data_IF_230129434250
#
_entry.id   IF_230129434250
#
_cell.length_a   1.000
_cell.length_b   1.000
_cell.length_c   1.000
_cell.angle_alpha   90.00
_cell.angle_beta   90.00
_cell.angle_gamma   90.00
#
_symmetry.space_group_name_H-M   'P 1'
#
loop_
_entity.id
_entity.type
_entity.pdbx_description
1 polymer ?
#
# COMPACT_ATOMS: atom_id res chain seq x y z
N UNK A 1 -62.06 18.22 19.00
CA UNK A 1 -61.55 17.49 19.50
C UNK A 1 -60.37 17.05 19.10
N UNK A 2 -58.73 17.29 19.80
CA UNK A 2 -57.20 17.25 19.33
C UNK A 2 -57.05 15.69 19.87
N UNK A 3 -57.84 14.41 19.07
CA UNK A 3 -56.44 13.62 19.50
C UNK A 3 -55.21 13.49 19.45
N UNK A 4 -54.28 13.60 20.96
CA UNK A 4 -52.86 13.36 20.95
C UNK A 4 -52.81 11.98 20.86
N UNK A 5 -52.02 11.49 19.75
CA UNK A 5 -52.00 9.96 19.40
C UNK A 5 -50.23 9.91 20.01
N UNK A 6 -50.24 9.44 21.46
CA UNK A 6 -48.86 8.99 21.75
C UNK A 6 -48.23 7.79 21.46
N UNK A 7 -47.48 7.53 20.44
CA UNK A 7 -46.68 6.36 20.32
C UNK A 7 -45.09 6.23 20.28
N UNK A 8 -45.04 5.62 21.56
CA UNK A 8 -43.64 5.21 21.64
C UNK A 8 -43.05 4.34 20.30
N UNK A 9 -42.23 4.85 19.73
CA UNK A 9 -41.44 3.88 19.05
C UNK A 9 -40.44 3.19 19.79
N UNK A 10 -40.42 1.66 19.93
CA UNK A 10 -39.61 0.39 20.29
C UNK A 10 -38.52 0.26 18.98
N UNK A 11 -38.07 0.95 18.54
CA UNK A 11 -36.42 0.43 18.00
C UNK A 11 -35.22 -0.18 19.08
N UNK A 12 -34.00 -0.52 18.03
CA UNK A 12 -33.13 -1.78 19.03
C UNK A 12 -32.94 -0.80 19.93
N UNK A 13 -32.59 -1.13 21.02
CA UNK A 13 -32.00 -0.38 22.39
C UNK A 13 -30.97 0.78 22.23
N UNK A 14 -30.94 1.62 21.39
CA UNK A 14 -30.03 2.67 21.27
C UNK A 14 -30.27 4.00 21.83
N UNK A 15 -30.13 4.29 23.07
CA UNK A 15 -30.49 5.30 24.07
C UNK A 15 -32.07 5.50 24.41
N UNK A 16 -32.03 5.26 26.00
CA UNK A 16 -32.86 5.66 26.80
C UNK A 16 -33.14 7.06 27.01
N UNK A 17 -34.26 7.55 26.39
CA UNK A 17 -34.52 8.88 26.76
C UNK A 17 -34.61 9.97 25.77
N UNK A 18 -34.39 9.96 24.39
CA UNK A 18 -34.86 10.84 23.71
C UNK A 18 -36.32 11.00 23.12
N UNK A 19 -37.32 11.27 23.27
CA UNK A 19 -38.62 11.81 22.74
C UNK A 19 -38.22 12.57 21.81
N UNK A 20 -38.46 12.68 20.30
CA UNK A 20 -38.41 13.83 19.40
C UNK A 20 -40.02 13.80 19.28
N UNK A 21 -40.71 15.24 19.23
CA UNK A 21 -41.78 15.69 18.76
C UNK A 21 -41.93 16.21 17.22
N UNK A 22 -42.44 15.84 16.67
CA UNK A 22 -42.33 16.02 14.90
C UNK A 22 -43.50 16.48 14.85
N UNK A 23 -44.13 17.68 14.33
CA UNK A 23 -45.97 18.04 14.27
C UNK A 23 -45.88 17.74 12.69
N UNK A 24 -46.81 16.68 12.26
CA UNK A 24 -47.07 15.82 10.85
C UNK A 24 -48.25 14.66 10.77
N UNK A 25 -48.57 14.57 9.73
CA UNK A 25 -49.58 13.93 9.52
C UNK A 25 -48.79 12.28 10.13
N UNK A 26 -49.48 11.19 10.35
CA UNK A 26 -48.98 10.06 10.38
C UNK A 26 -48.20 9.25 9.13
N UNK A 27 -48.52 9.64 8.61
CA UNK A 27 -47.68 8.92 7.39
C UNK A 27 -46.07 9.36 6.67
N UNK A 28 -45.97 10.86 7.11
CA UNK A 28 -44.81 11.65 6.94
C UNK A 28 -43.74 11.05 8.25
N UNK A 29 -44.23 11.09 9.30
CA UNK A 29 -43.20 10.37 10.54
C UNK A 29 -42.49 9.04 10.04
N UNK A 30 -43.31 8.29 9.56
CA UNK A 30 -42.80 7.05 9.27
C UNK A 30 -41.82 6.62 7.80
N UNK A 31 -42.21 7.73 6.90
CA UNK A 31 -40.94 8.38 6.21
C UNK A 31 -39.69 8.95 6.75
N UNK A 32 -40.16 10.01 7.12
CA UNK A 32 -38.51 10.55 8.00
C UNK A 32 -38.06 9.68 8.87
N UNK A 33 -38.13 8.72 9.86
CA UNK A 33 -37.93 8.03 10.74
C UNK A 33 -37.05 6.78 10.04
N UNK A 34 -37.61 6.50 8.91
CA UNK A 34 -36.40 5.37 8.27
C UNK A 34 -35.97 6.59 7.44
N UNK A 35 -35.63 7.39 7.04
CA UNK A 35 -34.78 8.24 6.57
C UNK A 35 -33.64 8.51 7.28
N UNK A 36 -34.43 8.60 8.71
CA UNK A 36 -33.27 9.40 9.49
C UNK A 36 -32.59 7.95 9.66
N UNK A 37 -33.27 6.38 10.21
CA UNK A 37 -32.53 5.22 10.48
C UNK A 37 -31.28 5.05 9.13
N UNK A 38 -32.06 5.08 8.28
CA UNK A 38 -31.11 5.07 6.88
C UNK A 38 -29.86 5.47 6.82
N UNK A 39 -29.74 6.76 7.32
CA UNK A 39 -28.59 7.93 7.45
C UNK A 39 -27.91 7.36 8.41
N UNK A 40 -28.27 7.33 9.50
CA UNK A 40 -27.44 7.17 10.66
C UNK A 40 -26.49 5.19 10.36
N UNK A 41 -27.75 4.22 9.38
CA UNK A 41 -27.01 3.23 9.63
C UNK A 41 -25.93 3.09 8.90
N UNK A 42 -26.22 4.41 7.17
CA UNK A 42 -24.88 4.14 6.69
C UNK A 42 -23.33 5.08 6.98
N UNK A 43 -24.18 6.42 7.72
CA UNK A 43 -23.40 6.98 8.30
C UNK A 43 -22.19 6.29 9.43
N UNK A 44 -22.54 5.00 10.10
CA UNK A 44 -22.23 4.14 11.23
C UNK A 44 -21.06 3.29 10.42
N UNK A 45 -21.39 2.97 9.54
CA UNK A 45 -20.99 1.63 8.39
C UNK A 45 -20.12 2.57 7.89
N UNK A 46 -20.24 3.97 7.13
CA UNK A 46 -18.91 4.45 6.49
C UNK A 46 -17.91 4.81 7.56
N UNK A 47 -18.50 5.03 8.89
CA UNK A 47 -16.96 5.57 9.89
C UNK A 47 -16.62 4.41 10.35
N UNK A 48 -17.26 3.30 10.41
CA UNK A 48 -16.48 1.77 10.81
C UNK A 48 -16.02 1.39 10.08
N UNK A 49 -15.80 1.65 8.77
CA UNK A 49 -15.33 1.51 7.26
C UNK A 49 -13.97 2.33 7.51
N UNK A 50 -13.88 3.90 7.83
CA UNK A 50 -12.68 5.04 7.49
C UNK A 50 -11.95 4.42 8.87
N UNK A 51 -12.38 4.18 10.25
CA UNK A 51 -11.83 3.82 10.84
C UNK A 51 -10.91 2.54 11.09
N UNK A 52 -11.51 1.63 10.11
CA UNK A 52 -10.66 0.17 10.16
C UNK A 52 -9.47 0.15 9.33
N UNK A 53 -9.78 1.21 8.07
CA UNK A 53 -8.62 2.09 7.06
C UNK A 53 -8.36 2.16 7.60
N UNK A 54 -8.03 3.28 8.15
CA UNK A 54 -7.63 4.18 9.14
C UNK A 54 -6.03 3.25 10.08
N UNK A 55 -6.83 1.71 10.65
CA UNK A 55 -6.10 1.35 11.61
C UNK A 55 -5.10 0.62 10.82
N UNK A 56 -5.94 -0.11 9.54
CA UNK A 56 -5.17 -1.09 8.86
C UNK A 56 -3.99 -0.24 7.77
N UNK A 57 -4.24 1.39 7.87
CA UNK A 57 -2.73 1.69 6.98
C UNK A 57 -1.98 2.25 8.13
N UNK A 58 -2.00 2.71 9.44
CA UNK A 58 -1.49 2.52 10.56
C UNK A 58 -0.43 1.33 10.73
N UNK A 59 -1.09 -0.05 10.85
CA UNK A 59 -0.26 -0.54 11.15
C UNK A 59 0.24 -1.07 9.84
N UNK A 60 0.40 -0.47 8.61
CA UNK A 60 1.57 -1.22 7.31
C UNK A 60 2.28 -0.26 7.17
N UNK A 61 2.37 0.90 7.75
CA UNK A 61 3.47 1.92 7.46
C UNK A 61 4.94 1.75 7.89
N UNK A 62 4.74 0.81 9.57
CA UNK A 62 6.32 1.20 9.91
C UNK A 62 7.19 0.20 9.15
N UNK A 63 8.44 -0.12 9.06
CA UNK A 63 9.31 -0.82 8.24
C UNK A 63 10.19 -1.35 9.30
N UNK A 64 10.23 -2.49 8.80
CA UNK A 64 10.80 -3.87 9.81
C UNK A 64 12.21 -3.44 10.25
N UNK A 65 12.21 -3.80 11.39
CA UNK A 65 13.49 -3.01 11.97
C UNK A 65 14.83 -3.55 11.07
N UNK A 66 14.83 -4.99 10.54
CA UNK A 66 16.16 -5.42 9.66
C UNK A 66 15.86 -4.59 8.42
N UNK A 67 14.95 -3.81 8.08
CA UNK A 67 14.70 -2.73 6.91
C UNK A 67 15.08 -1.67 6.37
N UNK A 68 15.23 -1.68 7.66
CA UNK A 68 15.44 0.68 8.28
C UNK A 68 16.56 1.31 7.61
N UNK A 69 18.02 0.07 7.24
CA UNK A 69 18.97 0.37 6.53
C UNK A 69 18.99 0.50 5.00
N UNK A 70 19.45 1.87 4.45
CA UNK A 70 19.65 1.87 3.02
C UNK A 70 20.23 0.85 2.63
N UNK A 71 19.92 0.38 0.99
CA UNK A 71 20.97 -0.56 0.54
C UNK A 71 22.89 -0.03 0.69
N UNK A 72 23.10 -0.90 0.35
CA UNK A 72 24.90 -0.58 0.30
C UNK A 72 24.95 -0.53 -1.37
N UNK A 73 24.65 -1.71 -1.88
CA UNK A 73 24.86 -1.93 -3.69
C UNK A 73 24.64 -1.09 -4.10
N UNK A 74 25.19 -0.27 -5.06
CA UNK A 74 24.76 1.17 -5.73
C UNK A 74 23.79 0.80 -7.03
N UNK A 75 23.45 -0.60 -7.06
CA UNK A 75 22.65 -1.37 -7.94
C UNK A 75 21.66 -1.02 -7.71
N UNK A 76 20.73 -0.48 -6.24
CA UNK A 76 19.74 -0.91 -5.90
C UNK A 76 19.40 0.59 -5.37
N UNK A 77 17.94 0.60 -5.73
CA UNK A 77 17.11 1.92 -5.39
C UNK A 77 17.47 1.93 -3.99
N UNK A 78 17.41 3.46 -3.16
CA UNK A 78 17.61 4.43 -2.08
C UNK A 78 19.26 4.23 -1.55
N UNK A 79 20.60 3.52 -2.21
CA UNK A 79 21.41 3.43 -1.82
C UNK A 79 22.07 4.47 -1.98
N UNK A 80 23.47 4.99 -1.52
CA UNK A 80 24.37 6.17 -1.56
C UNK A 80 24.47 6.92 -2.62
N UNK A 81 24.35 5.92 -3.98
CA UNK A 81 24.42 6.38 -5.36
C UNK A 81 23.03 6.68 -6.19
N UNK A 82 22.14 6.45 -5.29
CA UNK A 82 20.30 6.65 -5.73
C UNK A 82 20.17 7.97 -5.54
N UNK A 83 19.55 8.11 -7.06
CA UNK A 83 19.01 9.53 -6.86
C UNK A 83 17.45 10.17 -5.71
N UNK A 84 17.33 8.86 -5.28
CA UNK A 84 15.87 8.42 -4.44
C UNK A 84 16.49 8.34 -2.69
N UNK A 85 15.77 9.40 -2.19
CA UNK A 85 15.70 9.24 -0.57
C UNK A 85 15.16 7.93 0.02
N UNK A 86 15.94 7.37 0.70
CA UNK A 86 15.61 5.69 1.50
C UNK A 86 14.09 5.92 2.11
N UNK A 87 14.19 7.43 2.82
CA UNK A 87 12.98 7.57 4.00
C UNK A 87 11.98 7.97 3.25
N UNK A 88 12.03 8.14 1.92
CA UNK A 88 10.59 8.31 1.17
C UNK A 88 10.46 6.70 0.52
N UNK A 89 10.55 6.25 0.35
CA UNK A 89 11.06 4.47 0.26
C UNK A 89 9.26 3.97 1.18
N UNK A 90 8.59 3.35 0.67
CA UNK A 90 7.58 2.58 1.61
C UNK A 90 7.97 1.21 1.95
N UNK A 91 7.18 1.10 3.51
CA UNK A 91 7.86 -0.40 3.96
C UNK A 91 7.61 -1.35 2.98
N UNK A 92 6.52 -1.59 2.00
CA UNK A 92 6.91 -2.75 1.35
C UNK A 92 7.75 -2.54 0.35
N UNK A 93 8.13 -1.38 -0.56
CA UNK A 93 9.43 -0.76 -1.43
C UNK A 93 10.68 -1.42 -0.54
N UNK A 94 10.96 -0.71 0.78
CA UNK A 94 12.05 -0.82 1.89
C UNK A 94 12.30 -2.69 1.85
N UNK A 95 11.09 -3.13 1.84
CA UNK A 95 10.99 -5.01 2.23
C UNK A 95 11.88 -4.99 0.80
N UNK A 96 11.04 -5.09 0.01
CA UNK A 96 11.06 -5.87 -1.84
C UNK A 96 12.86 -5.49 -1.68
N UNK A 97 13.22 -4.48 -1.85
CA UNK A 97 14.67 -3.31 -2.21
C UNK A 97 15.99 -4.02 -1.23
N UNK A 98 14.99 -4.41 0.42
CA UNK A 98 16.27 -5.01 1.16
C UNK A 98 16.61 -6.45 1.07
N UNK A 99 15.54 -7.25 0.56
CA UNK A 99 15.81 -8.52 0.08
C UNK A 99 16.41 -8.68 -1.13
N UNK A 100 17.20 -8.05 -1.75
CA UNK A 100 17.92 -8.28 -3.40
C UNK A 100 19.14 -9.52 -2.48
N UNK A 101 18.80 -10.24 -3.26
CA UNK A 101 20.28 -11.00 -3.39
C UNK A 101 21.40 -10.58 -3.50
N UNK A 102 22.43 -11.29 -2.28
CA UNK A 102 24.05 -10.87 -2.64
C UNK A 102 24.83 -11.62 -4.37
N UNK A 103 25.91 -11.32 -4.67
CA UNK A 103 26.42 -12.18 -5.53
C UNK A 103 26.57 -13.49 -4.86
N UNK A 104 27.12 -13.54 -3.69
CA UNK A 104 28.20 -14.50 -3.06
C UNK A 104 26.67 -15.39 -2.74
N UNK A 105 25.39 -14.95 -2.42
CA UNK A 105 24.33 -15.72 -1.91
C UNK A 105 23.76 -16.60 -3.16
N UNK A 106 23.71 -16.05 -4.49
CA UNK A 106 23.65 -16.49 -5.37
C UNK A 106 24.77 -17.43 -5.64
N UNK A 107 26.06 -17.20 -5.87
CA UNK A 107 27.07 -18.45 -6.12
C UNK A 107 26.87 -19.19 -5.50
N UNK A 108 26.72 -19.58 -4.10
CA UNK A 108 26.39 -20.81 -3.03
C UNK A 108 25.79 -21.02 -3.20
N UNK A 109 24.66 -20.99 -3.58
CA UNK A 109 23.22 -21.65 -3.54
C UNK A 109 23.09 -22.13 -5.20
N UNK A 110 23.60 -21.56 -6.14
CA UNK A 110 23.70 -21.95 -8.01
C UNK A 110 24.74 -23.18 -7.60
N UNK A 111 25.96 -23.05 -6.84
CA UNK A 111 27.14 -23.67 -6.96
C UNK A 111 28.22 -23.20 -8.40
N UNK A 112 28.19 -21.99 -8.78
CA UNK A 112 29.04 -21.32 -9.54
C UNK A 112 29.95 -20.79 -8.78
N UNK A 113 30.88 -20.26 -9.74
CA UNK A 113 32.17 -19.61 -8.86
C UNK A 113 32.06 -18.09 -8.55
N UNK A 114 30.89 -17.60 -9.30
CA UNK A 114 30.92 -16.23 -9.53
C UNK A 114 29.19 -15.81 -10.15
N UNK A 115 28.89 -14.70 -9.20
CA UNK A 115 27.65 -14.16 -9.94
C UNK A 115 27.61 -13.00 -9.76
N UNK A 116 26.55 -11.87 -10.70
CA UNK A 116 26.40 -10.59 -10.76
C UNK A 116 25.73 -10.14 -9.94
N UNK A 117 25.66 -8.56 -9.13
CA UNK A 117 24.60 -7.96 -8.45
C UNK A 117 23.36 -8.20 -9.27
N UNK A 118 22.16 -7.94 -8.62
CA UNK A 118 20.83 -8.15 -8.97
C UNK A 118 20.59 -6.62 -8.90
N UNK A 119 20.04 -5.91 -9.95
CA UNK A 119 19.71 -4.23 -10.11
C UNK A 119 18.30 -4.74 -9.35
N UNK A 120 17.46 -3.71 -8.47
CA UNK A 120 16.20 -3.46 -8.48
C UNK A 120 15.92 -2.07 -8.06
N UNK A 121 15.01 -1.10 -8.96
CA UNK A 121 14.75 -0.09 -8.45
C UNK A 121 13.19 -0.15 -8.40
N UNK A 122 13.08 0.85 -7.72
CA UNK A 122 11.25 1.22 -7.24
C UNK A 122 11.44 2.43 -6.93
N UNK A 123 10.12 2.64 -7.57
CA UNK A 123 9.21 3.94 -7.15
C UNK A 123 8.06 3.96 -6.31
N UNK A 124 8.55 4.62 -5.10
CA UNK A 124 6.97 4.33 -3.72
C UNK A 124 6.32 5.69 -3.91
N UNK A 125 5.00 5.74 -3.77
CA UNK A 125 4.26 6.58 -3.36
C UNK A 125 4.16 7.75 -2.43
N UNK A 126 4.85 7.82 -1.56
CA UNK A 126 5.71 8.71 -0.80
C UNK A 126 6.72 9.59 -1.35
N UNK A 127 7.19 9.27 -2.83
CA UNK A 127 8.23 10.02 -3.12
C UNK A 127 7.39 11.33 -3.84
N UNK A 128 6.40 11.12 -4.78
CA UNK A 128 5.63 12.10 -5.34
C UNK A 128 4.44 12.00 -5.51
N UNK A 129 3.41 12.81 -5.42
CA UNK A 129 1.95 12.35 -5.46
C UNK A 129 1.20 12.57 -6.83
N UNK A 130 2.45 12.92 -8.30
CA UNK A 130 2.23 12.75 -9.19
C UNK A 130 2.69 11.24 -9.78
N UNK A 131 1.89 11.31 -10.55
CA UNK A 131 2.44 9.50 -11.16
C UNK A 131 3.09 9.31 -12.60
N UNK A 132 3.03 11.13 -13.18
CA UNK A 132 3.92 11.25 -14.58
C UNK A 132 5.51 11.61 -14.12
N UNK A 133 5.76 11.99 -13.00
CA UNK A 133 6.81 12.29 -11.84
C UNK A 133 7.34 10.93 -11.39
N UNK A 134 6.39 10.04 -10.90
CA UNK A 134 6.99 9.23 -10.05
C UNK A 134 7.36 7.80 -11.30
N UNK A 135 7.12 8.18 -12.60
CA UNK A 135 7.31 7.21 -13.23
C UNK A 135 8.81 7.91 -14.20
N UNK A 136 8.61 9.14 -13.93
CA UNK A 136 10.24 9.69 -14.82
C UNK A 136 11.65 9.44 -13.61
N UNK A 137 11.12 8.99 -12.13
CA UNK A 137 11.89 8.58 -11.07
C UNK A 137 12.31 7.71 -11.49
N UNK A 138 11.41 6.87 -11.63
CA UNK A 138 11.98 5.12 -11.74
C UNK A 138 12.58 4.64 -13.16
N UNK A 139 12.51 5.81 -14.38
CA UNK A 139 12.80 6.09 -15.16
C UNK A 139 14.54 5.98 -15.14
N UNK A 140 14.67 7.36 -14.22
CA UNK A 140 16.21 8.03 -14.18
C UNK A 140 17.09 6.65 -13.46
N UNK A 141 16.34 5.96 -12.25
CA UNK A 141 16.66 5.04 -11.60
C UNK A 141 17.19 4.11 -12.62
N UNK A 142 16.24 3.31 -13.80
CA UNK A 142 16.44 2.54 -14.67
C UNK A 142 17.95 2.83 -15.45
N UNK A 143 17.54 4.04 -15.79
CA UNK A 143 19.11 4.28 -16.84
C UNK A 143 20.35 4.68 -15.70
N UNK A 144 20.59 5.28 -14.50
CA UNK A 144 21.61 5.58 -13.50
C UNK A 144 22.19 3.57 -13.27
N UNK A 145 21.29 3.06 -13.25
CA UNK A 145 21.81 1.49 -13.02
C UNK A 145 22.17 0.92 -13.98
N UNK A 146 21.83 1.45 -15.09
CA UNK A 146 21.90 0.32 -16.53
C UNK A 146 21.13 -0.56 -16.78
N UNK A 147 19.98 -0.56 -16.13
CA UNK A 147 19.38 -1.84 -15.81
C UNK A 147 19.05 -2.55 -17.28
N UNK A 148 18.59 -1.90 -18.40
CA UNK A 148 18.04 -2.63 -19.24
C UNK A 148 19.64 -3.33 -20.08
N UNK A 149 20.60 -2.78 -19.97
CA UNK A 149 21.98 -3.56 -20.56
C UNK A 149 21.99 -4.79 -19.63
N UNK A 150 21.47 -5.66 -18.51
CA UNK A 150 21.28 -6.54 -18.25
C UNK A 150 20.60 -7.93 -19.08
N UNK A 151 21.07 -8.96 -19.24
CA UNK A 151 20.50 -10.35 -19.97
C UNK A 151 19.03 -10.10 -19.94
N UNK A 152 18.89 -9.72 -18.44
CA UNK A 152 17.22 -9.71 -18.35
C UNK A 152 16.92 -8.86 -17.68
N UNK A 153 15.74 -8.05 -18.08
CA UNK A 153 14.67 -7.12 -17.56
C UNK A 153 13.13 -7.66 -16.79
N UNK A 154 13.32 -7.15 -16.18
CA UNK A 154 11.35 -7.68 -15.27
C UNK A 154 10.80 -6.88 -14.56
N UNK A 155 9.66 -6.33 -15.04
CA UNK A 155 8.74 -5.16 -14.69
C UNK A 155 7.46 -5.85 -14.06
N UNK A 156 7.73 -5.50 -12.46
CA UNK A 156 6.76 -6.32 -11.57
C UNK A 156 5.51 -5.37 -10.91
N UNK A 157 4.36 -5.82 -11.15
CA UNK A 157 3.32 -5.40 -10.96
C UNK A 157 2.86 -5.53 -9.58
N UNK A 158 3.22 -4.18 -8.50
CA UNK A 158 2.75 -4.28 -7.29
C UNK A 158 1.88 -4.16 -6.93
N UNK A 159 0.73 -4.76 -5.77
CA UNK A 159 0.00 -4.74 -5.35
C UNK A 159 -0.60 -3.05 -4.59
N UNK A 160 -2.08 -3.36 -4.24
CA UNK A 160 -1.92 -1.40 -4.14
C UNK A 160 -1.18 -1.30 -2.58
N UNK A 161 -1.29 -1.76 -1.73
CA UNK A 161 -0.13 -1.95 -0.42
C UNK A 161 1.21 -1.24 -1.42
N UNK A 162 1.72 -1.63 -2.36
CA UNK A 162 3.32 -1.40 -3.02
C UNK A 162 4.11 -2.83 -2.48
N UNK A 163 3.45 -4.13 -1.75
CA UNK A 163 3.75 -5.25 -2.00
C UNK A 163 4.49 -5.87 -3.62
N UNK A 164 5.38 -6.05 -3.87
CA UNK A 164 5.88 -7.14 -4.68
C UNK A 164 6.12 -8.41 -4.54
N UNK A 165 6.01 -9.58 -5.21
CA UNK A 165 6.17 -10.70 -4.75
C UNK A 165 7.81 -10.93 -4.75
N UNK A 166 8.84 -10.81 -3.55
CA UNK A 166 10.10 -11.24 -3.44
C UNK A 166 10.74 -12.61 -3.98
N UNK A 167 9.48 -13.53 -3.55
CA UNK A 167 10.14 -14.72 -3.68
C UNK A 167 10.07 -15.32 -5.02
N UNK A 168 9.09 -14.56 -6.02
CA UNK A 168 8.82 -14.79 -7.24
C UNK A 168 10.19 -14.10 -8.03
N UNK A 169 11.04 -12.98 -7.20
CA UNK A 169 11.90 -12.01 -8.29
C UNK A 169 12.98 -12.50 -7.57
N UNK A 170 13.36 -13.09 -6.08
CA UNK A 170 14.51 -14.15 -5.90
C UNK A 170 14.94 -15.08 -6.90
N UNK A 171 13.62 -16.17 -7.24
CA UNK A 171 13.76 -16.79 -8.13
C UNK A 171 14.54 -16.60 -9.30
N UNK A 172 14.14 -15.53 -10.46
CA UNK A 172 14.61 -14.71 -11.08
C UNK A 172 15.75 -14.46 -11.00
N UNK A 173 16.42 -13.73 -9.71
CA UNK A 173 17.98 -13.48 -9.54
C UNK A 173 18.23 -14.78 -9.75
N UNK A 174 18.10 -15.67 -8.98
CA UNK A 174 18.92 -17.18 -9.07
C UNK A 174 18.97 -17.64 -10.65
N UNK A 175 18.21 -17.64 -11.28
CA UNK A 175 18.00 -17.87 -12.50
C UNK A 175 18.71 -17.44 -13.99
N UNK A 176 18.72 -15.97 -13.07
CA UNK A 176 19.53 -15.26 -14.23
C UNK A 176 21.51 -15.16 -13.37
N UNK A 177 21.45 -15.95 -12.34
CA UNK A 177 22.56 -16.24 -11.79
C UNK A 177 22.79 -14.40 -11.65
N UNK A 178 22.23 -13.76 -10.70
CA UNK A 178 22.24 -12.07 -10.86
C UNK A 178 22.24 -11.42 -12.00
N UNK A 179 22.71 -11.60 -13.13
CA UNK A 179 23.07 -10.85 -14.16
C UNK A 179 21.56 -10.49 -14.83
N UNK A 180 20.45 -9.76 -14.03
CA UNK A 180 18.89 -9.18 -14.49
C UNK A 180 18.89 -7.96 -13.78
N UNK A 181 17.83 -7.14 -14.16
CA UNK A 181 17.40 -5.79 -13.36
C UNK A 181 15.42 -5.99 -13.20
N UNK A 182 15.44 -5.76 -12.08
CA UNK A 182 13.69 -5.94 -11.52
C UNK A 182 13.31 -4.28 -11.45
N UNK A 183 12.68 -3.59 -11.87
CA UNK A 183 11.90 -2.51 -11.48
C UNK A 183 9.98 -2.89 -10.69
N UNK A 184 9.70 -1.92 -10.01
CA UNK A 184 8.69 -1.59 -9.75
C UNK A 184 8.23 -0.15 -9.32
N UNK A 185 6.89 -0.04 -9.79
CA UNK A 185 5.84 1.91 -9.31
C UNK A 185 5.01 0.98 -8.59
N UNK A 186 4.94 1.92 -7.42
CA UNK A 186 3.72 1.82 -6.60
C UNK A 186 2.96 2.59 -7.14
N UNK A 187 1.41 2.51 -7.36
CA UNK A 187 0.57 3.16 -7.94
C UNK A 187 -0.69 3.28 -6.43
N UNK A 188 -1.62 4.19 -6.38
CA UNK A 188 -2.44 4.52 -5.70
C UNK A 188 -2.41 2.95 -3.88
#
# INVERSE_FOLDING_TARGET
>A
MKWCYRRTFRGPKLAKGATVVIGGEPQDHRMLGRMVAAGLTIGAGWFAVAKVSALLSKGGGAVEPGMTTPPTAPEITGSAASGVDWMKVTREGARWLGMTLTPEGIASVMGVDAATQPIRVYASLDMTHDDAERAQMLLAEIDRTKALERKAFALFSPTGSGYVNYVANETFEYLMLGDCASAAIQYS
#
